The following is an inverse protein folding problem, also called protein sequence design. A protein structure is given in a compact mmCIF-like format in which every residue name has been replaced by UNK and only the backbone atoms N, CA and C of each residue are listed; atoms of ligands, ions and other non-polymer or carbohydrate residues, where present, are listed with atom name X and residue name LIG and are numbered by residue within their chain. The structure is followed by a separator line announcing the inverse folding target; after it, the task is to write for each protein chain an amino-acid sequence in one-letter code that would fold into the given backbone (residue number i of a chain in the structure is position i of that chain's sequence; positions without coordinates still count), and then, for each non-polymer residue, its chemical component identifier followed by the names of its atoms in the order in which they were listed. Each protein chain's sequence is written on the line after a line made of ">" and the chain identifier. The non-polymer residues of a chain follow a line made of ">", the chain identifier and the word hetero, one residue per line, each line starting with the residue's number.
data_IF_280895575259
#
_entry.id   IF_280895575259
#
_cell.length_a   1.000
_cell.length_b   1.000
_cell.length_c   1.000
_cell.angle_alpha   90.00
_cell.angle_beta   90.00
_cell.angle_gamma   90.00
#
_symmetry.space_group_name_H-M   'P 1'
#
loop_
_entity.id
_entity.type
_entity.pdbx_description
1 polymer ?
#
# COMPACT_ATOMS: atom_id res chain seq x y z
N UNK A 1 -15.96 10.83 25.80
CA UNK A 1 -16.77 11.00 24.79
C UNK A 1 -15.61 11.16 23.93
N UNK A 2 -14.67 9.78 23.46
CA UNK A 2 -13.95 9.90 22.54
C UNK A 2 -14.00 10.49 21.33
N UNK A 3 -12.96 11.21 21.14
CA UNK A 3 -12.77 12.17 19.73
C UNK A 3 -12.66 11.37 18.94
N UNK A 4 -13.43 11.88 18.08
CA UNK A 4 -12.61 10.87 16.67
C UNK A 4 -11.49 11.67 15.71
N UNK A 5 -10.80 10.90 15.36
CA UNK A 5 -9.79 11.35 14.59
C UNK A 5 -10.11 12.12 13.41
N UNK A 6 -11.20 11.36 12.68
CA UNK A 6 -12.00 12.17 11.51
C UNK A 6 -12.63 13.97 11.89
N UNK A 7 -13.07 13.87 13.00
CA UNK A 7 -13.57 15.01 13.64
C UNK A 7 -11.84 16.07 13.70
N UNK A 8 -10.64 15.15 14.39
CA UNK A 8 -10.14 16.11 14.70
C UNK A 8 -9.48 16.56 13.44
N UNK A 9 -9.10 15.98 12.05
CA UNK A 9 -8.55 16.15 10.93
C UNK A 9 -9.35 17.57 10.66
N UNK A 10 -10.59 17.58 10.41
CA UNK A 10 -11.28 18.45 9.91
C UNK A 10 -11.10 19.83 10.79
N UNK A 11 -11.17 19.70 12.27
CA UNK A 11 -11.02 20.64 12.97
C UNK A 11 -10.07 21.17 12.63
N UNK A 12 -8.22 20.31 12.21
CA UNK A 12 -7.16 21.25 12.52
C UNK A 12 -6.88 21.55 11.07
N UNK A 13 -7.61 20.80 9.74
CA UNK A 13 -7.70 21.36 8.48
C UNK A 13 -8.30 22.78 8.60
N UNK A 14 -9.44 22.95 9.17
CA UNK A 14 -10.10 24.37 9.48
C UNK A 14 -9.14 25.48 9.56
N UNK A 15 -8.32 25.19 11.25
CA UNK A 15 -7.72 25.83 11.79
C UNK A 15 -6.32 26.28 11.11
N UNK A 16 -6.10 25.37 10.20
CA UNK A 16 -4.36 25.66 9.21
C UNK A 16 -4.72 26.14 8.11
N UNK A 17 -6.07 26.45 7.61
CA UNK A 17 -6.38 26.75 5.93
C UNK A 17 -5.89 26.02 5.55
N UNK A 18 -6.01 24.56 5.52
CA UNK A 18 -5.80 23.49 4.71
C UNK A 18 -7.34 23.18 4.03
N UNK A 19 -7.37 23.51 2.72
CA UNK A 19 -8.46 23.44 2.02
C UNK A 19 -8.06 22.77 0.78
N UNK A 20 -7.19 21.52 0.78
CA UNK A 20 -5.95 20.88 0.04
C UNK A 20 -7.18 20.30 -1.34
N UNK A 21 -6.57 21.06 -2.61
CA UNK A 21 -7.01 20.67 -3.77
C UNK A 21 -6.94 19.02 -3.94
N UNK A 22 -7.86 18.33 -4.25
CA UNK A 22 -7.38 17.22 -4.74
C UNK A 22 -6.04 16.79 -5.42
N UNK A 23 -5.84 17.47 -6.24
CA UNK A 23 -4.83 17.13 -7.58
C UNK A 23 -3.65 17.87 -6.69
N UNK A 24 -3.62 18.92 -5.73
CA UNK A 24 -2.27 19.33 -5.04
C UNK A 24 -2.33 18.26 -3.68
N UNK A 25 -2.79 17.45 -3.53
CA UNK A 25 -2.74 16.05 -2.52
C UNK A 25 -2.30 15.35 -3.15
N UNK A 26 -2.92 14.78 -4.40
CA UNK A 26 -1.98 13.76 -5.30
C UNK A 26 -0.71 14.14 -5.15
N UNK A 27 -0.31 15.59 -6.34
CA UNK A 27 0.70 15.50 -6.00
C UNK A 27 1.80 15.32 -4.76
N UNK A 28 1.40 15.99 -3.67
CA UNK A 28 2.22 16.03 -2.49
C UNK A 28 2.17 14.30 -1.50
N UNK A 29 1.36 13.76 -2.34
CA UNK A 29 1.39 11.71 -1.94
C UNK A 29 1.95 11.62 -2.22
N UNK A 30 2.41 11.67 -3.50
CA UNK A 30 2.98 10.91 -4.75
C UNK A 30 4.50 11.62 -4.62
N UNK A 31 4.90 12.75 -4.19
CA UNK A 31 6.30 13.25 -3.60
C UNK A 31 6.33 12.62 -2.69
N UNK A 32 5.74 12.18 -1.30
CA UNK A 32 6.17 11.32 -0.21
C UNK A 32 5.88 9.79 -0.30
N UNK A 33 5.36 9.23 -1.25
CA UNK A 33 5.59 7.72 -0.91
C UNK A 33 6.48 7.17 -1.50
N UNK A 34 7.27 8.19 -1.99
CA UNK A 34 8.50 7.59 -2.47
C UNK A 34 9.20 6.72 -1.44
N UNK A 35 8.78 7.61 -0.12
CA UNK A 35 9.49 7.29 0.97
C UNK A 35 8.73 6.10 1.42
N UNK A 36 10.01 5.09 2.09
CA UNK A 36 8.91 3.74 2.30
C UNK A 36 8.35 4.12 4.07
N UNK A 37 8.95 5.00 4.49
CA UNK A 37 8.71 5.26 6.24
C UNK A 37 8.66 7.19 6.00
N UNK A 38 7.25 7.38 7.19
CA UNK A 38 7.10 8.52 7.22
C UNK A 38 7.14 8.51 9.08
N UNK A 39 7.85 9.29 9.52
CA UNK A 39 7.33 9.76 10.92
C UNK A 39 6.57 10.32 10.97
N UNK A 40 5.59 10.11 12.35
CA UNK A 40 4.51 10.33 12.43
C UNK A 40 3.54 11.49 12.70
N UNK A 41 4.65 12.40 13.96
CA UNK A 41 4.47 13.66 14.03
C UNK A 41 4.52 14.59 13.19
N UNK A 42 5.58 14.87 11.98
CA UNK A 42 6.44 15.57 11.30
C UNK A 42 6.19 15.42 10.07
N UNK A 43 5.71 13.87 9.69
CA UNK A 43 5.53 13.64 8.26
C UNK A 43 4.10 13.01 8.08
N UNK A 44 3.68 12.24 8.63
CA UNK A 44 2.30 11.15 8.36
C UNK A 44 1.03 12.06 9.38
N UNK A 45 0.99 12.81 9.64
CA UNK A 45 0.07 13.74 10.77
C UNK A 45 -0.04 14.99 9.73
N UNK A 46 0.87 15.94 9.33
CA UNK A 46 1.09 16.93 8.12
C UNK A 46 0.40 16.25 6.53
N UNK A 47 0.97 15.25 6.32
CA UNK A 47 0.13 14.52 4.85
C UNK A 47 -1.53 14.28 4.81
N UNK A 48 -1.75 13.73 6.31
CA UNK A 48 -2.88 13.14 6.14
C UNK A 48 -3.90 14.38 6.08
N UNK A 49 -3.05 15.69 7.20
CA UNK A 49 -4.06 16.89 7.06
C UNK A 49 -4.45 17.29 5.71
N UNK A 50 -3.23 16.91 4.90
CA UNK A 50 -2.81 17.89 3.93
C UNK A 50 -2.35 19.05 3.36
N UNK A 51 -1.25 19.00 4.42
CA UNK A 51 -0.21 19.83 4.98
C UNK A 51 1.26 19.86 3.98
N UNK A 52 1.95 19.95 3.47
CA UNK A 52 3.18 20.03 3.68
C UNK A 52 4.17 19.52 4.40
N UNK A 53 4.89 18.88 5.11
CA UNK A 53 5.90 18.63 6.16
C UNK A 53 6.90 19.39 6.52
N UNK A 54 6.82 20.46 4.94
CA UNK A 54 8.10 21.49 5.46
C UNK A 54 7.68 22.64 5.44
N UNK A 55 5.85 22.88 5.55
CA UNK A 55 5.20 24.02 6.16
C UNK A 55 4.58 23.65 7.46
N UNK A 56 4.29 22.28 7.85
CA UNK A 56 4.27 21.61 9.03
C UNK A 56 4.44 22.89 10.45
N UNK A 57 5.68 22.76 10.43
CA UNK A 57 6.05 23.59 11.83
C UNK A 57 5.46 25.03 12.14
N UNK A 58 5.69 25.94 10.39
CA UNK A 58 5.44 26.81 10.49
C UNK A 58 3.30 27.07 10.90
N UNK A 59 2.98 26.40 10.26
CA UNK A 59 1.71 25.96 10.10
C UNK A 59 0.61 25.96 12.01
N UNK A 60 1.31 25.18 12.76
CA UNK A 60 1.10 24.93 13.41
C UNK A 60 1.56 26.06 15.22
N UNK A 61 2.54 27.18 14.00
CA UNK A 61 2.73 28.02 15.15
C UNK A 61 2.11 28.87 15.25
N UNK A 62 1.19 28.94 13.89
CA UNK A 62 -0.25 29.95 13.70
C UNK A 62 -1.08 29.61 14.21
N UNK A 63 -1.36 28.01 15.03
CA UNK A 63 -1.99 27.64 15.58
C UNK A 63 -2.70 25.90 15.20
N UNK A 64 -3.17 25.61 16.25
CA UNK A 64 -3.70 23.91 16.16
C UNK A 64 -2.43 22.82 16.70
N UNK A 65 -1.20 23.84 17.74
CA UNK A 65 -0.65 22.70 17.82
C UNK A 65 -1.26 21.29 19.01
N UNK A 66 -2.09 21.74 19.68
CA UNK A 66 -3.25 20.85 20.67
C UNK A 66 -3.89 19.80 19.82
N UNK A 67 -3.95 19.83 19.04
CA UNK A 67 -5.07 19.02 17.92
C UNK A 67 -4.37 18.66 17.04
N UNK A 68 -2.93 18.67 16.36
CA UNK A 68 -1.57 17.74 16.18
C UNK A 68 -1.80 17.02 17.09
N UNK A 69 -1.19 17.24 18.06
CA UNK A 69 -0.63 16.44 19.21
C UNK A 69 -1.91 15.40 19.70
N UNK A 70 -3.04 15.82 19.85
CA UNK A 70 -4.12 15.17 19.84
C UNK A 70 -4.25 13.81 18.94
N UNK A 71 -4.49 14.21 18.06
CA UNK A 71 -4.17 13.44 16.27
C UNK A 71 -3.05 12.64 16.38
N UNK A 72 -1.91 12.99 16.54
CA UNK A 72 -0.67 12.25 16.65
C UNK A 72 -0.35 11.31 17.81
N UNK A 73 -0.76 11.38 19.28
CA UNK A 73 -1.34 10.64 20.05
C UNK A 73 -2.32 9.69 19.80
N UNK A 74 -3.43 9.96 19.02
CA UNK A 74 -4.70 8.82 18.64
C UNK A 74 -3.85 7.69 17.83
N UNK A 75 -3.08 8.48 16.71
CA UNK A 75 -2.34 7.69 15.92
C UNK A 75 -1.44 6.59 16.02
N UNK A 76 -0.62 7.15 17.01
CA UNK A 76 0.53 6.42 17.88
C UNK A 76 -0.03 4.95 18.76
N UNK A 77 -1.28 5.74 19.24
CA UNK A 77 -1.79 4.34 20.10
C UNK A 77 -2.61 3.16 18.80
N UNK A 78 -3.35 3.84 17.83
CA UNK A 78 -3.93 2.76 17.13
C UNK A 78 -2.74 2.37 16.13
N UNK A 79 -1.35 2.74 16.22
CA UNK A 79 -0.30 2.00 15.42
C UNK A 79 0.41 1.16 16.39
N UNK A 80 -0.24 1.22 18.04
CA UNK A 80 0.96 0.76 18.36
C UNK A 80 3.03 1.00 18.62
N UNK A 81 2.95 2.20 18.33
CA UNK A 81 4.22 3.30 18.00
C UNK A 81 4.69 4.27 19.21
N UNK A 82 5.57 4.64 18.89
CA UNK A 82 6.14 6.15 19.90
C UNK A 82 5.71 6.90 18.97
N UNK A 83 5.13 8.02 19.51
CA UNK A 83 4.53 9.77 18.00
C UNK A 83 5.90 10.09 17.74
N UNK A 84 7.02 9.93 17.88
CA UNK A 84 8.46 9.99 17.13
C UNK A 84 9.09 9.00 16.46
N UNK A 85 8.54 7.69 16.30
CA UNK A 85 8.67 6.47 15.38
C UNK A 85 8.53 7.18 13.86
N UNK A 86 8.58 6.34 13.07
CA UNK A 86 8.75 6.09 12.02
C UNK A 86 7.79 4.88 11.17
N UNK A 87 6.89 4.78 10.56
CA UNK A 87 5.91 3.87 10.16
C UNK A 87 5.68 4.09 8.48
N UNK A 88 5.76 3.09 8.02
CA UNK A 88 5.42 2.46 6.48
C UNK A 88 4.11 3.15 6.51
N UNK A 89 4.42 4.22 5.29
CA UNK A 89 3.60 4.76 4.75
C UNK A 89 2.15 4.32 4.28
N UNK A 90 2.03 3.16 3.91
CA UNK A 90 1.15 2.29 3.47
C UNK A 90 0.57 2.33 5.10
N UNK A 91 0.59 1.70 6.18
CA UNK A 91 -0.11 1.58 7.54
C UNK A 91 -0.69 2.66 8.19
N UNK A 92 0.36 3.87 8.08
CA UNK A 92 -0.13 5.46 7.89
C UNK A 92 -1.77 5.54 7.13
N UNK A 93 -1.74 5.14 5.73
CA UNK A 93 -2.78 5.63 4.62
C UNK A 93 -3.81 3.89 5.42
N UNK A 94 -3.59 3.06 5.82
CA UNK A 94 -4.64 2.21 5.99
C UNK A 94 -5.06 2.32 7.39
N UNK A 95 -4.18 3.56 8.47
CA UNK A 95 -5.28 4.03 9.78
C UNK A 95 -6.10 5.08 9.57
N UNK A 96 -5.34 6.11 8.24
CA UNK A 96 -6.58 7.09 8.00
C UNK A 96 -7.70 6.66 7.64
N UNK A 97 -8.05 5.53 6.82
CA UNK A 97 -9.31 5.09 5.82
C UNK A 97 -10.20 4.57 7.40
N UNK A 98 -9.24 3.84 8.31
CA UNK A 98 -10.04 2.90 9.03
C UNK A 98 -10.83 3.97 10.01
N UNK A 99 -10.05 5.27 10.48
CA UNK A 99 -10.72 6.49 10.77
C UNK A 99 -11.74 7.10 10.09
N UNK A 100 -12.05 6.65 8.83
CA UNK A 100 -12.65 7.60 7.51
C UNK A 100 -12.29 9.05 7.46
N UNK A 101 -11.11 8.69 7.48
CA UNK A 101 -10.62 10.10 7.35
C UNK A 101 -10.44 10.14 5.43
N UNK A 102 -10.58 11.14 4.27
CA UNK A 102 -10.64 11.21 3.63
C UNK A 102 -9.06 11.31 2.33
N UNK A 103 -8.45 10.19 1.52
CA UNK A 103 -7.23 10.82 1.36
C UNK A 103 -8.18 11.43 -0.51
N UNK A 104 -6.68 11.57 -0.87
CA UNK A 104 -6.96 11.70 -2.51
C UNK A 104 -6.89 10.35 -3.22
N UNK A 105 -8.44 10.47 -4.05
CA UNK A 105 -8.85 9.54 -4.94
C UNK A 105 -8.25 8.19 -5.36
N UNK A 106 -7.20 8.72 -5.99
CA UNK A 106 -6.16 8.19 -6.73
C UNK A 106 -4.68 7.37 -6.26
N UNK A 107 -4.51 8.13 -4.91
CA UNK A 107 -3.71 7.69 -3.81
C UNK A 107 -3.90 6.55 -3.49
N UNK A 108 -5.64 6.73 -3.28
CA UNK A 108 -6.29 5.42 -2.41
C UNK A 108 -6.52 4.21 -2.88
N UNK A 109 -6.77 4.20 -4.41
CA UNK A 109 -6.40 3.18 -4.83
C UNK A 109 -5.07 2.64 -5.19
N UNK A 110 -4.07 3.97 -5.40
CA UNK A 110 -2.56 2.73 -5.20
C UNK A 110 -1.90 2.72 -3.87
N UNK A 111 -2.58 2.99 -2.87
CA UNK A 111 -2.23 2.48 -1.46
C UNK A 111 -2.95 1.19 -1.41
N UNK A 112 -4.45 1.03 -1.65
CA UNK A 112 -5.38 -0.09 -1.99
C UNK A 112 -4.54 -1.14 -2.81
N UNK A 113 -3.95 -0.81 -3.37
CA UNK A 113 -2.99 -1.91 -4.40
C UNK A 113 -1.70 -2.32 -3.84
N UNK A 114 -0.96 -1.22 -3.39
CA UNK A 114 -0.04 -1.10 -2.16
C UNK A 114 0.00 -2.52 -1.13
N UNK A 115 -0.84 -1.97 -0.32
CA UNK A 115 -1.53 -2.47 0.79
C UNK A 115 -1.60 -4.13 0.31
N UNK A 116 -2.69 -4.26 -0.59
CA UNK A 116 -2.89 -5.33 -1.15
C UNK A 116 -1.85 -6.68 -1.49
N UNK A 117 -0.85 -5.99 -2.17
CA UNK A 117 0.44 -6.54 -2.59
C UNK A 117 1.33 -6.81 -1.52
N UNK A 118 1.28 -5.34 -0.83
CA UNK A 118 2.46 -5.97 0.43
C UNK A 118 2.14 -6.82 1.68
N UNK A 119 0.74 -7.20 1.80
CA UNK A 119 0.08 -8.28 2.96
C UNK A 119 0.95 -9.59 3.01
N UNK A 120 1.75 -9.38 3.70
CA UNK A 120 2.43 -10.81 4.04
C UNK A 120 1.13 -11.71 4.03
N UNK A 121 1.42 -13.02 3.77
CA UNK A 121 0.91 -14.17 3.91
C UNK A 121 0.35 -15.27 5.15
N UNK A 122 0.87 -14.41 6.05
CA UNK A 122 0.88 -14.92 7.39
C UNK A 122 -0.17 -14.56 8.13
N UNK A 123 -0.76 -13.65 7.81
CA UNK A 123 -2.89 -13.04 8.28
C UNK A 123 -3.85 -13.80 7.43
N UNK A 124 -3.44 -14.64 6.36
CA UNK A 124 -4.50 -15.09 5.92
C UNK A 124 -4.96 -16.54 6.01
N UNK A 125 -3.86 -16.91 6.63
CA UNK A 125 -4.40 -18.49 7.42
C UNK A 125 -5.16 -18.97 8.04
N UNK A 126 -6.42 -18.62 7.94
CA UNK A 126 -7.50 -19.52 8.63
C UNK A 126 -9.07 -19.47 7.48
N UNK A 127 -8.07 -20.49 6.98
CA UNK A 127 -9.09 -21.12 6.29
C UNK A 127 -8.79 -22.19 5.26
N UNK A 128 -8.95 -23.11 5.82
CA UNK A 128 -8.83 -24.49 5.37
C UNK A 128 -8.69 -25.02 4.15
N UNK A 129 -7.24 -25.44 4.12
CA UNK A 129 -6.41 -25.90 2.48
C UNK A 129 -5.33 -26.73 2.92
N UNK A 130 -5.67 -28.08 2.08
CA UNK A 130 -4.71 -29.27 2.69
C UNK A 130 -3.08 -28.51 2.39
N UNK A 131 -2.42 -29.05 3.22
CA UNK A 131 -1.13 -29.24 3.45
C UNK A 131 -0.39 -29.76 2.84
N UNK A 132 0.29 -29.20 1.11
CA UNK A 132 1.11 -29.88 1.02
C UNK A 132 2.83 -29.71 1.37
N UNK A 133 3.30 -30.77 1.40
CA UNK A 133 4.76 -30.59 1.79
C UNK A 133 5.56 -29.61 1.55
N UNK A 134 6.29 -29.37 2.17
CA UNK A 134 7.71 -27.96 2.18
C UNK A 134 8.45 -28.43 1.25
N UNK A 135 8.38 -28.06 0.29
CA UNK A 135 9.40 -27.96 -1.14
C UNK A 135 9.88 -26.75 -0.70
N UNK A 136 11.33 -27.12 -1.39
CA UNK A 136 12.11 -25.74 -1.16
C UNK A 136 11.28 -24.43 -1.50
N UNK A 137 12.00 -23.39 -0.60
CA UNK A 137 11.08 -22.36 -0.84
C UNK A 137 12.23 -21.18 -1.82
N UNK A 138 11.38 -20.83 -2.77
CA UNK A 138 11.84 -20.04 -3.52
C UNK A 138 12.76 -19.02 -3.14
N UNK A 139 14.09 -18.62 -3.76
CA UNK A 139 14.60 -17.52 -3.47
C UNK A 139 13.39 -15.81 -3.86
N UNK A 140 14.00 -15.07 -3.40
CA UNK A 140 12.99 -13.99 -3.12
C UNK A 140 13.22 -13.65 -4.70
N UNK A 141 14.53 -13.50 -5.21
CA UNK A 141 14.56 -12.52 -6.41
C UNK A 141 13.65 -13.02 -7.03
N UNK A 142 14.10 -14.51 -7.44
CA UNK A 142 13.15 -15.32 -8.62
C UNK A 142 11.77 -14.85 -8.29
N UNK A 143 11.09 -15.03 -6.77
CA UNK A 143 9.75 -14.78 -7.07
C UNK A 143 9.17 -13.07 -7.39
N UNK A 144 9.82 -12.33 -7.22
CA UNK A 144 9.81 -11.10 -7.63
C UNK A 144 9.95 -11.03 -8.91
N UNK A 145 10.80 -11.75 -9.77
CA UNK A 145 10.69 -11.60 -11.22
C UNK A 145 9.53 -12.30 -11.82
N UNK A 146 9.12 -13.70 -11.55
CA UNK A 146 7.99 -13.93 -11.82
C UNK A 146 6.36 -12.96 -11.41
N UNK A 147 6.00 -12.71 -10.16
CA UNK A 147 5.16 -11.73 -10.22
C UNK A 147 5.18 -10.35 -10.95
N UNK A 148 6.49 -9.87 -11.17
CA UNK A 148 6.88 -8.70 -11.99
C UNK A 148 6.70 -8.88 -13.63
N UNK A 149 6.71 -10.26 -14.05
CA UNK A 149 5.92 -10.36 -15.17
C UNK A 149 4.58 -10.68 -15.40
N UNK A 150 3.86 -11.56 -13.92
CA UNK A 150 2.59 -11.47 -14.46
C UNK A 150 1.78 -10.26 -14.09
N UNK A 151 2.33 -9.00 -13.18
CA UNK A 151 2.05 -7.92 -13.07
C UNK A 151 2.12 -7.30 -14.48
N UNK A 152 3.05 -7.28 -15.50
CA UNK A 152 3.16 -6.38 -16.50
C UNK A 152 2.05 -7.08 -17.82
N UNK A 153 2.01 -8.74 -17.80
CA UNK A 153 1.05 -8.86 -18.40
C UNK A 153 -0.75 -8.42 -17.91
N UNK A 154 -1.13 -8.81 -16.76
CA UNK A 154 -2.44 -7.75 -16.52
C UNK A 154 -2.14 -6.90 -16.51
N UNK A 155 -1.46 -6.10 -17.02
CA UNK A 155 -1.69 -4.68 -17.29
C UNK A 155 -1.51 -4.44 -19.08
N UNK A 156 -1.09 -5.40 -19.92
CA UNK A 156 -0.80 -5.24 -20.44
C UNK A 156 -2.24 -5.75 -21.73
N UNK A 157 -2.54 -7.14 -20.78
CA UNK A 157 -3.03 -7.92 -21.42
C UNK A 157 -4.24 -8.37 -20.78
N UNK A 158 -5.18 -7.63 -19.94
CA UNK A 158 -6.08 -8.46 -19.16
C UNK A 158 -6.92 -9.50 -19.27
N UNK A 159 -7.57 -9.26 -20.97
CA UNK A 159 -8.29 -10.25 -21.04
C UNK A 159 -7.89 -11.73 -21.25
N UNK A 160 -6.88 -11.46 -21.71
CA UNK A 160 -5.99 -12.57 -22.14
C UNK A 160 -5.48 -13.67 -20.50
N UNK A 161 -5.44 -12.48 -19.35
CA UNK A 161 -4.77 -13.34 -18.03
C UNK A 161 -6.05 -13.94 -16.76
N UNK A 162 -7.31 -13.30 -17.71
CA UNK A 162 -8.42 -13.52 -16.76
C UNK A 162 -9.14 -15.07 -17.25
N UNK A 163 -9.92 -16.14 -16.46
CA UNK A 163 -10.85 -16.82 -16.71
C UNK A 163 -12.18 -16.38 -17.03
N UNK A 164 -13.29 -17.27 -16.95
CA UNK A 164 -14.61 -17.13 -17.80
C UNK A 164 -15.26 -16.69 -16.41
N UNK A 165 -14.97 -16.16 -15.20
CA UNK A 165 -15.34 -15.58 -13.91
C UNK A 165 -14.78 -14.60 -14.29
N UNK A 166 -13.93 -14.02 -15.20
CA UNK A 166 -13.36 -12.40 -15.16
C UNK A 166 -11.90 -11.90 -13.79
N UNK A 167 -11.79 -13.12 -13.14
CA UNK A 167 -10.81 -13.32 -12.26
C UNK A 167 -9.55 -13.58 -12.76
N UNK A 168 -8.01 -12.97 -12.16
CA UNK A 168 -7.06 -13.60 -12.83
C UNK A 168 -7.10 -15.23 -12.80
N UNK A 169 -6.32 -15.62 -13.91
CA UNK A 169 -6.16 -17.31 -13.59
C UNK A 169 -4.55 -17.98 -13.56
N UNK A 170 -4.43 -18.52 -12.45
CA UNK A 170 -2.52 -18.46 -12.81
C UNK A 170 -2.16 -19.33 -13.78
N UNK A 171 -3.33 -20.42 -13.93
CA UNK A 171 -2.44 -21.43 -15.29
C UNK A 171 -2.37 -20.62 -16.22
N UNK A 172 -3.30 -19.55 -16.68
CA UNK A 172 -3.78 -19.08 -18.00
C UNK A 172 -1.97 -18.35 -18.40
N UNK A 173 -1.82 -17.80 -16.78
CA UNK A 173 -0.96 -16.69 -16.51
C UNK A 173 0.45 -16.87 -16.47
N UNK A 174 0.18 -18.65 -16.38
CA UNK A 174 1.94 -18.85 -16.26
C UNK A 174 2.18 -19.28 -17.43
N UNK A 175 1.66 -19.80 -18.31
CA UNK A 175 1.07 -20.16 -19.71
C UNK A 175 1.85 -19.06 -20.59
N UNK A 176 1.14 -18.29 -20.38
CA UNK A 176 1.33 -16.90 -21.24
C UNK A 176 3.52 -16.13 -20.36
N UNK A 177 3.16 -16.13 -19.34
CA UNK A 177 4.80 -16.26 -18.64
C UNK A 177 5.79 -16.73 -19.80
N UNK A 178 5.32 -18.24 -19.47
CA UNK A 178 6.30 -18.97 -20.38
C UNK A 178 6.28 -18.33 -21.98
N UNK A 179 5.50 -18.55 -22.33
CA UNK A 179 5.20 -17.72 -23.82
C UNK A 179 5.96 -16.72 -24.21
N UNK A 180 6.26 -15.82 -22.88
CA UNK A 180 6.68 -14.41 -23.39
C UNK A 180 8.04 -14.59 -22.94
N UNK A 181 8.51 -15.53 -22.67
CA UNK A 181 9.61 -15.42 -21.51
C UNK A 181 10.94 -14.76 -21.72
N UNK A 182 11.40 -15.13 -23.39
CA UNK A 182 12.53 -14.92 -24.03
C UNK A 182 12.17 -12.94 -23.89
N UNK A 183 11.25 -12.51 -23.79
CA UNK A 183 11.85 -11.01 -24.39
C UNK A 183 11.34 -10.60 -22.53
N UNK A 184 11.45 -11.10 -21.39
CA UNK A 184 10.23 -10.85 -20.10
C UNK A 184 11.84 -10.87 -19.09
N UNK A 185 12.20 -12.22 -19.12
CA UNK A 185 13.49 -12.49 -18.53
C UNK A 185 15.19 -12.20 -18.55
N UNK A 186 15.97 -12.27 -17.94
CA UNK A 186 17.40 -11.50 -18.49
C UNK A 186 17.82 -13.16 -19.59
N UNK A 187 17.75 -13.97 -18.54
CA UNK A 187 18.09 -15.61 -18.96
C UNK A 187 16.96 -16.04 -20.16
N UNK A 188 15.98 -15.71 -20.54
CA UNK A 188 15.30 -15.85 -21.22
C UNK A 188 14.35 -17.09 -20.82
N UNK A 189 13.92 -17.46 -19.26
CA UNK A 189 13.65 -18.45 -18.91
C UNK A 189 13.06 -18.05 -17.91
N UNK A 190 11.93 -18.48 -16.99
CA UNK A 190 11.44 -18.00 -15.89
C UNK A 190 12.45 -18.63 -15.02
N UNK A 191 12.76 -17.82 -13.76
CA UNK A 191 14.09 -18.63 -12.56
C UNK A 191 12.62 -19.45 -11.63
N UNK A 192 11.85 -20.01 -12.17
CA UNK A 192 10.81 -20.77 -11.45
C UNK A 192 10.45 -21.89 -12.29
N UNK A 193 10.02 -23.14 -11.78
CA UNK A 193 9.08 -24.22 -12.78
C UNK A 193 7.72 -23.90 -12.51
N UNK A 194 7.42 -24.57 -13.96
CA UNK A 194 5.57 -24.23 -13.72
C UNK A 194 4.97 -24.20 -12.80
N UNK A 195 4.89 -25.49 -12.13
CA UNK A 195 4.48 -26.03 -11.23
C UNK A 195 4.78 -25.00 -9.87
N UNK A 196 5.53 -23.93 -9.63
CA UNK A 196 6.58 -23.38 -8.50
C UNK A 196 5.59 -22.06 -9.07
N UNK A 197 5.55 -21.31 -10.08
CA UNK A 197 5.31 -20.46 -10.89
C UNK A 197 3.61 -20.13 -10.61
N UNK A 198 2.67 -21.28 -11.06
CA UNK A 198 0.97 -21.92 -10.81
C UNK A 198 0.94 -21.56 -9.11
N UNK A 199 1.52 -22.19 -8.14
CA UNK A 199 1.60 -22.36 -6.86
C UNK A 199 1.78 -20.54 -6.61
N UNK A 200 2.76 -20.33 -6.86
CA UNK A 200 2.60 -18.80 -6.83
C UNK A 200 1.86 -17.64 -6.87
N UNK A 201 1.41 -17.97 -7.92
CA UNK A 201 0.17 -16.44 -8.65
C UNK A 201 -0.82 -17.08 -7.95
N UNK A 202 -1.60 -18.39 -8.00
CA UNK A 202 -2.27 -18.33 -7.56
C UNK A 202 -2.55 -18.11 -6.03
N UNK A 203 -1.35 -18.15 -4.91
CA UNK A 203 -1.46 -17.47 -3.90
C UNK A 203 -1.40 -15.76 -3.78
N UNK A 204 -1.10 -14.94 -5.10
CA UNK A 204 -1.15 -13.90 -4.44
C UNK A 204 -2.24 -13.28 -5.64
N UNK A 205 -3.20 -13.82 -6.37
CA UNK A 205 -3.87 -12.99 -7.19
C UNK A 205 -5.61 -13.80 -7.13
#
# INVERSE_FOLDING_TARGET
>A
MTENAAALVVELRARLGAEPDAVELQVLYEAWAKRQDWRLDTEAVPLIVGVPPEDWAARLAAGGGDRATALTSLAAADLACAPDDSRPAVDCCQWARRCGIPLAGHLDLLMQFIGSALRRPDEQVDAAGPELAPGPEPQPGAVVEVLGAALRLLARDRANCTGASGRPDADRMVDLILATAAGTFAAGRPPLEREAMVTLLARWL
#
